data_IF_300648379403
#
_entry.id   IF_300648379403
#
_cell.length_a   1.000
_cell.length_b   1.000
_cell.length_c   1.000
_cell.angle_alpha   90.00
_cell.angle_beta   90.00
_cell.angle_gamma   90.00
#
_symmetry.space_group_name_H-M   'P 1'
#
loop_
_entity.id
_entity.type
_entity.pdbx_description
1 polymer ?
#
# COMPACT_ATOMS: atom_id res chain seq x y z
N UNK A 1 33.77 -3.29 8.94
CA UNK A 1 33.33 -2.46 7.88
C UNK A 1 32.06 -3.20 7.99
N UNK A 2 31.35 -4.51 7.77
CA UNK A 2 30.09 -4.72 7.01
C UNK A 2 28.67 -3.80 8.28
N UNK A 3 29.66 -4.07 9.80
CA UNK A 3 28.33 -3.51 10.59
C UNK A 3 28.21 -1.70 10.70
N UNK A 4 29.06 -1.16 10.05
CA UNK A 4 28.81 -0.13 9.27
C UNK A 4 27.97 0.25 8.40
N UNK A 5 28.21 -0.47 7.59
CA UNK A 5 26.83 -0.68 6.11
C UNK A 5 25.54 -0.70 6.50
N UNK A 6 25.20 -1.81 7.45
CA UNK A 6 24.35 -2.36 7.73
C UNK A 6 23.05 -1.27 8.28
N UNK A 7 23.85 -0.59 9.20
CA UNK A 7 23.41 0.51 9.87
C UNK A 7 23.25 1.35 9.49
N UNK A 8 23.77 1.98 8.33
CA UNK A 8 23.91 3.08 7.42
C UNK A 8 22.38 2.75 6.62
N UNK A 9 22.23 0.93 6.20
CA UNK A 9 20.94 1.11 5.15
C UNK A 9 19.86 0.75 5.97
N UNK A 10 19.97 0.04 7.06
CA UNK A 10 18.95 0.23 8.60
C UNK A 10 18.05 1.88 8.85
N UNK A 11 19.25 2.82 8.77
CA UNK A 11 18.73 4.21 8.97
C UNK A 11 17.84 4.62 7.65
N UNK A 12 18.56 4.55 6.80
CA UNK A 12 18.02 4.98 4.88
C UNK A 12 17.15 4.22 4.83
N UNK A 13 16.48 3.05 4.73
CA UNK A 13 15.32 2.23 5.16
C UNK A 13 14.47 2.88 6.18
N UNK A 14 14.50 2.92 6.95
CA UNK A 14 13.64 3.87 8.02
C UNK A 14 13.12 5.15 7.51
N UNK A 15 13.85 5.94 7.33
CA UNK A 15 13.48 7.77 6.53
C UNK A 15 12.85 7.26 5.15
N UNK A 16 13.61 6.23 4.50
CA UNK A 16 12.45 5.78 3.09
C UNK A 16 11.12 5.85 3.53
N UNK A 17 11.21 4.72 4.01
CA UNK A 17 9.79 4.20 4.61
C UNK A 17 8.67 4.88 4.90
N UNK A 18 9.53 6.13 6.20
CA UNK A 18 8.05 6.95 6.76
C UNK A 18 7.58 8.23 5.47
N UNK A 19 8.71 8.40 4.81
CA UNK A 19 8.43 9.41 3.64
C UNK A 19 7.30 8.81 2.62
N UNK A 20 7.59 7.49 2.50
CA UNK A 20 6.86 6.71 1.26
C UNK A 20 5.28 6.57 1.93
N UNK A 21 5.04 6.51 3.05
CA UNK A 21 3.81 6.62 4.28
C UNK A 21 3.42 8.09 3.97
N UNK A 22 4.00 8.83 3.97
CA UNK A 22 3.61 10.60 3.84
C UNK A 22 3.11 10.56 2.36
N UNK A 23 3.68 10.44 1.21
CA UNK A 23 3.19 10.58 0.02
C UNK A 23 1.88 9.84 -0.57
N UNK A 24 2.48 8.41 0.43
CA UNK A 24 0.79 7.62 -0.22
C UNK A 24 -0.25 8.08 0.46
N UNK A 25 -0.16 8.50 1.86
CA UNK A 25 -1.41 9.68 2.44
C UNK A 25 -1.94 10.23 1.63
N UNK A 26 -0.63 11.67 1.05
CA UNK A 26 -0.98 12.55 0.46
C UNK A 26 -1.86 12.12 -0.86
N UNK A 27 -1.78 11.37 -1.36
CA UNK A 27 -1.64 11.00 -2.84
C UNK A 27 -3.00 9.95 -2.87
N UNK A 28 -3.09 9.27 -1.85
CA UNK A 28 -4.63 9.02 -1.53
C UNK A 28 -5.73 10.30 -1.01
N UNK A 29 -5.26 11.26 -0.34
CA UNK A 29 -6.19 12.09 0.01
C UNK A 29 -6.90 12.79 -1.53
N UNK A 30 -6.03 13.04 -2.68
CA UNK A 30 -6.16 13.60 -3.50
C UNK A 30 -6.79 12.56 -4.45
N UNK A 31 -6.67 11.51 -4.42
CA UNK A 31 -6.98 10.50 -5.50
C UNK A 31 -8.69 10.23 -5.15
N UNK A 32 -9.11 10.07 -3.59
CA UNK A 32 -9.90 9.98 -3.27
C UNK A 32 -11.48 11.54 -3.79
N UNK A 33 -10.09 12.43 -3.02
CA UNK A 33 -11.30 13.42 -3.37
C UNK A 33 -11.65 13.53 -4.86
N UNK A 34 -10.98 13.35 -5.97
CA UNK A 34 -11.06 13.38 -7.37
C UNK A 34 -12.17 12.26 -7.51
N UNK A 35 -12.23 11.62 -6.81
CA UNK A 35 -13.27 10.35 -7.41
C UNK A 35 -14.41 10.95 -6.90
N UNK A 36 -14.34 11.42 -5.40
CA UNK A 36 -16.11 12.04 -4.79
C UNK A 36 -16.01 12.91 -5.53
N UNK A 37 -15.19 13.46 -6.36
CA UNK A 37 -15.77 14.68 -7.56
C UNK A 37 -15.87 14.34 -8.53
N UNK A 38 -15.78 13.46 -8.91
CA UNK A 38 -16.18 12.88 -10.68
C UNK A 38 -17.55 12.36 -10.39
N UNK A 39 -17.82 11.71 -9.31
CA UNK A 39 -19.12 10.92 -8.72
C UNK A 39 -19.72 12.13 -8.68
N UNK A 40 -20.08 13.24 -8.15
CA UNK A 40 -21.11 14.38 -7.37
C UNK A 40 -21.41 14.83 -8.78
N UNK A 41 -20.43 15.18 -9.58
CA UNK A 41 -20.66 15.29 -11.08
C UNK A 41 -21.25 14.68 -12.37
N UNK A 42 -20.95 13.43 -12.06
CA UNK A 42 -21.72 12.67 -12.95
C UNK A 42 -20.85 12.50 -14.06
N UNK A 43 -19.24 12.66 -14.01
CA UNK A 43 -18.60 12.73 -14.84
C UNK A 43 -18.00 11.56 -15.81
N UNK A 44 -18.64 10.66 -15.70
CA UNK A 44 -18.31 9.29 -16.23
C UNK A 44 -16.86 8.67 -16.17
N UNK A 45 -15.96 9.20 -15.38
CA UNK A 45 -14.26 8.41 -15.08
C UNK A 45 -14.46 7.83 -14.02
N UNK A 46 -15.37 7.73 -13.36
CA UNK A 46 -15.19 6.74 -11.69
C UNK A 46 -14.39 5.63 -12.00
N UNK A 47 -14.23 5.02 -12.67
CA UNK A 47 -13.47 3.46 -12.84
C UNK A 47 -12.43 3.27 -12.56
N UNK A 48 -11.56 4.00 -13.72
CA UNK A 48 -9.91 3.85 -13.38
C UNK A 48 -9.37 4.85 -12.18
N UNK A 49 -9.86 5.68 -11.81
CA UNK A 49 -9.76 6.57 -10.10
C UNK A 49 -10.01 5.60 -9.24
N UNK A 50 -11.20 4.56 -9.25
CA UNK A 50 -11.02 3.75 -8.07
C UNK A 50 -10.37 3.13 -8.40
N UNK A 51 -9.54 2.16 -9.19
CA UNK A 51 -8.94 1.43 -9.53
C UNK A 51 -7.72 2.01 -8.88
N UNK A 52 -7.04 3.23 -9.01
CA UNK A 52 -5.91 3.63 -8.91
C UNK A 52 -6.09 4.10 -7.18
N UNK A 53 -7.24 4.74 -6.91
CA UNK A 53 -7.28 4.57 -4.87
C UNK A 53 -7.30 3.60 -4.35
N UNK A 54 -8.19 2.79 -5.15
CA UNK A 54 -7.34 1.15 -4.11
C UNK A 54 -6.43 0.51 -4.08
N UNK A 55 -5.71 1.01 -5.47
CA UNK A 55 -3.55 0.19 -5.53
C UNK A 55 -3.22 1.08 -4.88
N UNK A 56 -3.33 2.45 -4.26
CA UNK A 56 -2.55 3.17 -3.33
C UNK A 56 -2.80 3.16 -2.02
N UNK A 57 -4.04 2.58 -1.78
CA UNK A 57 -5.23 2.22 -0.94
C UNK A 57 -4.13 0.90 0.13
N UNK A 58 -3.90 0.10 -0.98
CA UNK A 58 -3.12 -1.33 -0.39
C UNK A 58 -2.12 -0.56 -0.27
N UNK A 59 -0.77 -0.22 -1.24
CA UNK A 59 0.44 -0.22 -0.65
C UNK A 59 0.19 0.90 0.68
N UNK A 60 -0.60 1.84 0.94
CA UNK A 60 -0.54 2.52 2.16
C UNK A 60 -1.03 1.73 3.28
N UNK A 61 -1.73 0.31 3.46
CA UNK A 61 -1.90 -0.15 4.58
C UNK A 61 -0.70 -1.16 4.50
N UNK A 62 -0.39 -1.82 3.23
CA UNK A 62 0.75 -2.64 3.23
C UNK A 62 2.14 -1.59 4.32
N UNK A 63 2.17 -0.73 4.06
CA UNK A 63 3.33 0.42 4.75
C UNK A 63 2.64 0.24 6.54
N UNK A 64 1.45 0.78 6.44
CA UNK A 64 1.33 1.03 8.23
C UNK A 64 0.97 -0.50 8.56
N UNK A 65 0.47 -1.20 8.33
CA UNK A 65 0.02 -2.64 9.18
C UNK A 65 2.16 -3.04 9.43
N UNK A 66 2.85 -3.02 8.84
CA UNK A 66 4.41 -3.00 9.40
C UNK A 66 5.00 -2.21 10.21
N UNK A 67 4.79 -1.06 10.51
CA UNK A 67 4.44 -0.82 11.95
C UNK A 67 3.91 -1.10 13.17
N UNK A 68 2.35 -1.81 12.64
CA UNK A 68 2.02 -2.14 13.52
C UNK A 68 2.37 -3.48 13.81
N UNK A 69 2.80 -4.39 13.52
CA UNK A 69 3.45 -5.84 13.51
C UNK A 69 4.96 -5.57 14.64
N UNK A 70 5.62 -4.52 14.17
CA UNK A 70 6.59 -3.99 14.57
C UNK A 70 6.50 -3.57 15.89
N UNK A 71 5.54 -2.53 16.31
CA UNK A 71 5.48 -1.78 17.22
C UNK A 71 4.83 -3.41 18.64
N UNK A 72 3.81 -3.96 17.66
CA UNK A 72 3.44 -5.15 18.91
C UNK A 72 3.92 -6.54 19.15
N UNK A 73 4.51 -6.88 17.95
CA UNK A 73 5.19 -8.37 18.16
C UNK A 73 6.42 -8.56 18.39
N UNK A 74 6.90 -8.60 19.74
CA UNK A 74 8.50 -8.43 19.88
C UNK A 74 8.76 -9.94 20.17
N UNK A 75 7.96 -11.21 19.40
CA UNK A 75 8.74 -12.57 19.42
C UNK A 75 9.48 -12.54 18.10
N UNK A 76 10.67 -13.06 17.93
CA UNK A 76 10.78 -13.03 16.57
C UNK A 76 10.24 -13.57 15.46
N UNK A 77 9.64 -14.96 15.97
CA UNK A 77 9.37 -16.09 15.35
C UNK A 77 8.30 -15.98 14.90
N UNK A 78 7.07 -15.32 16.04
CA UNK A 78 6.07 -14.85 15.52
C UNK A 78 5.85 -13.40 14.50
N UNK A 79 6.52 -12.55 14.99
CA UNK A 79 7.34 -11.28 13.95
C UNK A 79 7.36 -11.79 12.47
N UNK A 80 8.03 -13.22 12.31
CA UNK A 80 8.62 -13.29 11.05
C UNK A 80 7.45 -14.40 10.15
N UNK A 81 6.70 -15.26 11.34
CA UNK A 81 5.17 -15.85 10.75
C UNK A 81 4.36 -14.85 10.74
N UNK A 82 3.97 -13.29 10.98
CA UNK A 82 3.11 -12.34 10.60
C UNK A 82 3.48 -11.28 9.08
N UNK A 83 4.69 -11.30 9.29
CA UNK A 83 4.87 -10.96 8.32
C UNK A 83 4.79 -11.69 6.80
N UNK A 84 5.57 -12.76 6.64
CA UNK A 84 4.75 -13.69 6.24
C UNK A 84 3.70 -14.35 5.71
N UNK A 85 2.52 -14.42 6.50
CA UNK A 85 1.31 -14.32 6.20
C UNK A 85 0.75 -12.91 5.72
N UNK A 86 1.09 -11.72 5.89
CA UNK A 86 1.04 -10.21 5.43
C UNK A 86 0.76 -10.37 4.29
N UNK A 87 2.42 -10.19 3.87
CA UNK A 87 2.88 -10.31 2.68
C UNK A 87 2.11 -11.34 1.78
N UNK A 88 1.47 -12.60 2.24
CA UNK A 88 0.55 -13.44 1.17
C UNK A 88 -0.68 -12.74 0.61
N UNK A 89 -1.16 -12.41 1.89
CA UNK A 89 -2.80 -11.47 2.18
C UNK A 89 -2.63 -10.34 0.93
N UNK A 90 -1.47 -9.47 1.23
CA UNK A 90 -1.26 -8.28 -0.01
C UNK A 90 -0.98 -8.81 -1.31
N UNK A 91 -0.12 -9.86 -1.68
CA UNK A 91 0.01 -10.34 -2.82
C UNK A 91 -0.97 -11.08 -3.58
N UNK A 92 -1.80 -11.38 -2.70
CA UNK A 92 -3.37 -12.16 -3.42
C UNK A 92 -4.35 -11.06 -3.38
N UNK A 93 -4.29 -9.89 -2.48
CA UNK A 93 -5.56 -9.32 -2.49
C UNK A 93 -5.04 -7.80 -4.06
N UNK A 94 -3.72 -7.59 -4.39
CA UNK A 94 -2.91 -7.39 -5.39
C UNK A 94 -3.39 -7.68 -6.65
N UNK A 95 -3.31 -9.42 -6.90
CA UNK A 95 -3.65 -9.95 -7.69
C UNK A 95 -5.10 -9.90 -7.88
N UNK A 96 -5.99 -9.92 -7.30
CA UNK A 96 -7.43 -9.78 -7.61
C UNK A 96 -7.52 -8.50 -8.21
N UNK A 97 -7.00 -7.37 -7.49
CA UNK A 97 -7.58 -6.39 -8.07
C UNK A 97 -7.53 -6.12 -9.25
N UNK A 98 -6.04 -6.42 -9.48
CA UNK A 98 -5.65 -6.09 -11.07
C UNK A 98 -5.69 -7.12 -12.12
N UNK A 99 -6.69 -8.57 -11.70
CA UNK A 99 -7.12 -9.48 -13.07
C UNK A 99 -8.74 -8.51 -12.48
N UNK A 100 -9.38 -7.90 -11.24
CA UNK A 100 -10.82 -7.46 -11.69
C UNK A 100 -11.02 -5.91 -12.61
N UNK A 101 -10.03 -5.54 -12.56
CA UNK A 101 -9.68 -4.60 -13.25
C UNK A 101 -9.36 -4.47 -15.07
N UNK A 102 -8.57 -5.72 -15.36
CA UNK A 102 -8.19 -6.32 -16.86
C UNK A 102 -9.67 -6.73 -16.80
N UNK A 103 -10.50 -7.65 -16.29
CA UNK A 103 -11.59 -8.24 -16.80
C UNK A 103 -12.85 -7.03 -16.84
N UNK A 104 -12.89 -6.02 -16.06
CA UNK A 104 -13.51 -4.73 -16.36
C UNK A 104 -13.47 -4.11 -17.51
N UNK A 105 -12.06 -3.91 -17.80
CA UNK A 105 -11.83 -3.14 -19.02
C UNK A 105 -12.01 -4.43 -20.71
N UNK A 106 -11.83 -5.60 -20.49
CA UNK A 106 -12.33 -6.31 -21.32
C UNK A 106 -13.62 -6.17 -21.60
N UNK A 107 -14.31 -5.92 -21.14
CA UNK A 107 -16.38 -6.16 -20.70
C UNK A 107 -16.64 -5.21 -21.68
N UNK A 108 -15.85 -4.02 -21.16
CA UNK A 108 -16.44 -1.96 -21.60
C UNK A 108 -16.01 -1.96 -23.03
#
# INVERSE_FOLDING_TARGET
>A
MINKLSYALSRKSGHIHWLLQRLTSIILVLLISSWLFSFIFDLGHGSSLLFYSFLITMLHLYLGFYEVIKDYIHNPNTYSFCIGLYNIFFISSLQYLILAYVEYNAIS
#
